data_IF_872297001888
#
_entry.id   IF_872297001888
#
_cell.length_a   1.000
_cell.length_b   1.000
_cell.length_c   1.000
_cell.angle_alpha   90.00
_cell.angle_beta   90.00
_cell.angle_gamma   90.00
#
_symmetry.space_group_name_H-M   'P 1'
#
loop_
_entity.id
_entity.type
_entity.pdbx_description
1 polymer ?
#
# COMPACT_ATOMS: atom_id res chain seq x y z
N UNK A 1 28.79 -1.87 19.80
CA UNK A 1 29.59 -1.50 18.29
C UNK A 1 28.85 -0.47 17.97
N UNK A 2 29.89 0.61 17.23
CA UNK A 2 29.85 2.04 16.85
C UNK A 2 28.76 1.95 16.30
N UNK A 3 27.46 2.33 16.33
CA UNK A 3 26.35 2.33 15.44
C UNK A 3 27.04 3.71 14.57
N UNK A 4 27.54 3.41 12.94
CA UNK A 4 28.48 4.43 12.07
C UNK A 4 27.38 5.46 11.96
N UNK A 5 27.24 6.96 11.57
CA UNK A 5 26.20 7.42 11.17
C UNK A 5 25.66 6.66 9.55
N UNK A 6 24.05 7.34 9.40
CA UNK A 6 23.50 6.71 8.00
C UNK A 6 24.11 6.77 6.69
N UNK A 7 25.05 7.82 6.87
CA UNK A 7 26.15 8.81 5.91
C UNK A 7 26.88 7.24 5.36
N UNK A 8 27.79 7.10 6.37
CA UNK A 8 29.01 6.31 6.36
C UNK A 8 29.21 4.81 5.74
N UNK A 9 27.60 4.42 6.66
CA UNK A 9 26.84 2.80 6.28
C UNK A 9 26.61 2.61 5.07
N UNK A 10 26.33 4.01 4.61
CA UNK A 10 25.50 3.90 3.11
C UNK A 10 26.26 3.69 2.10
N UNK A 11 27.24 4.89 2.45
CA UNK A 11 28.62 4.71 1.29
C UNK A 11 29.22 3.26 1.58
N UNK A 12 29.35 2.36 2.40
CA UNK A 12 30.40 1.51 2.70
C UNK A 12 29.23 0.35 1.97
N UNK A 13 28.14 0.41 2.15
CA UNK A 13 27.24 -0.28 1.20
C UNK A 13 27.08 -0.93 -0.11
N UNK A 14 27.25 0.60 -0.41
CA UNK A 14 26.97 0.66 -1.77
C UNK A 14 27.95 0.99 -2.47
N UNK A 15 29.48 0.82 -1.64
CA UNK A 15 30.88 0.72 -2.27
C UNK A 15 31.25 -0.69 -2.51
N UNK A 16 30.72 -2.01 -1.32
CA UNK A 16 30.41 -2.96 -1.54
C UNK A 16 29.62 -4.10 -2.69
N UNK A 17 28.11 -2.95 -3.04
CA UNK A 17 27.58 -3.70 -4.34
C UNK A 17 28.11 -3.04 -5.30
N UNK A 18 29.12 -1.84 -5.62
CA UNK A 18 29.42 -1.24 -6.80
C UNK A 18 30.87 -1.70 -6.79
N UNK A 19 31.63 -1.98 -6.12
CA UNK A 19 33.11 -2.21 -6.53
C UNK A 19 33.98 -1.33 -6.03
N UNK A 20 33.37 0.13 -6.64
CA UNK A 20 33.93 0.84 -7.02
C UNK A 20 33.71 2.12 -5.18
N UNK A 21 35.30 2.80 -5.13
CA UNK A 21 34.96 3.97 -3.86
C UNK A 21 33.82 5.19 -4.78
N UNK A 22 33.03 4.98 -3.46
CA UNK A 22 31.76 6.26 -3.73
C UNK A 22 31.67 7.48 -2.65
N UNK A 23 31.48 8.49 -3.10
CA UNK A 23 31.29 9.84 -2.53
C UNK A 23 29.63 10.45 -3.26
N UNK A 24 29.36 10.85 -1.95
CA UNK A 24 28.28 11.65 -2.35
C UNK A 24 28.15 13.24 -3.41
N UNK A 25 27.43 13.15 -3.81
CA UNK A 25 27.55 14.45 -4.76
C UNK A 25 25.50 15.26 -3.96
N UNK A 26 25.30 14.59 -3.22
CA UNK A 26 24.23 14.83 -2.25
C UNK A 26 23.88 13.75 -1.22
N UNK A 27 24.01 14.36 0.15
CA UNK A 27 24.21 13.41 1.51
C UNK A 27 22.85 13.08 1.54
N UNK A 28 22.55 12.08 2.45
CA UNK A 28 21.02 11.48 2.52
C UNK A 28 20.25 12.55 3.39
N UNK A 29 19.58 13.10 3.06
CA UNK A 29 18.63 14.07 3.47
C UNK A 29 16.91 13.37 3.81
N UNK A 30 16.56 13.63 5.53
CA UNK A 30 14.99 12.22 5.57
C UNK A 30 13.87 13.22 3.95
N UNK A 31 13.37 12.16 3.84
CA UNK A 31 11.93 12.66 3.18
C UNK A 31 11.00 12.58 4.37
N UNK A 32 9.95 13.60 4.39
CA UNK A 32 8.63 13.64 5.51
C UNK A 32 7.79 13.03 4.66
N UNK A 33 6.84 11.87 5.08
CA UNK A 33 5.88 11.77 5.48
C UNK A 33 5.66 10.07 5.13
N UNK A 34 6.67 9.14 5.53
CA UNK A 34 6.61 7.62 5.63
C UNK A 34 5.86 7.51 7.21
N UNK A 35 4.92 6.24 7.66
CA UNK A 35 4.66 5.77 8.77
C UNK A 35 5.62 4.53 9.42
N UNK A 36 5.90 3.77 8.25
CA UNK A 36 6.28 2.30 8.11
C UNK A 36 8.06 2.55 7.98
N UNK A 37 8.53 3.38 7.66
CA UNK A 37 9.50 2.92 7.25
C UNK A 37 10.73 4.97 7.33
N UNK A 38 11.25 4.76 7.87
CA UNK A 38 12.30 6.28 8.00
C UNK A 38 12.78 5.96 6.40
N UNK A 39 12.97 7.16 5.60
CA UNK A 39 13.11 7.07 4.10
C UNK A 39 14.13 8.63 4.01
N UNK A 40 15.23 8.19 2.88
CA UNK A 40 16.54 9.44 2.54
C UNK A 40 16.23 9.34 1.48
N UNK A 41 16.25 10.57 0.61
CA UNK A 41 17.04 11.37 -0.47
C UNK A 41 18.37 11.13 -0.31
N UNK A 42 19.37 11.06 -1.37
CA UNK A 42 20.57 10.89 -1.85
C UNK A 42 21.18 10.35 -3.07
N UNK A 43 22.09 11.16 -3.52
CA UNK A 43 22.69 10.83 -4.67
C UNK A 43 24.42 10.82 -4.49
N UNK A 44 24.73 9.38 -4.73
CA UNK A 44 26.41 8.97 -5.23
C UNK A 44 26.82 10.15 -6.48
N UNK A 45 27.84 10.15 -6.20
CA UNK A 45 28.72 10.72 -7.75
C UNK A 45 28.41 10.57 -8.36
N UNK A 46 28.26 10.69 -10.19
CA UNK A 46 28.05 9.61 -11.25
C UNK A 46 26.85 8.86 -11.23
N UNK A 47 26.07 8.49 -10.29
CA UNK A 47 25.11 8.16 -10.27
C UNK A 47 23.51 8.58 -10.09
N UNK A 48 22.06 8.18 -10.64
CA UNK A 48 21.24 8.59 -10.19
C UNK A 48 20.73 8.86 -9.00
N UNK A 49 19.86 9.57 -8.78
CA UNK A 49 19.41 10.18 -7.34
C UNK A 49 18.57 8.91 -6.54
N UNK A 50 18.60 8.22 -5.75
CA UNK A 50 18.08 7.60 -4.95
C UNK A 50 17.28 7.29 -3.82
N UNK A 51 17.17 6.83 -3.45
CA UNK A 51 15.99 6.44 -2.07
C UNK A 51 16.52 5.43 -1.04
N UNK A 52 17.04 5.60 0.42
CA UNK A 52 16.81 4.77 1.04
C UNK A 52 15.73 4.71 1.74
N UNK A 53 15.44 3.46 1.29
CA UNK A 53 13.79 3.07 2.71
C UNK A 53 14.20 2.03 3.72
N UNK A 54 14.42 2.14 5.18
CA UNK A 54 14.93 1.86 5.98
C UNK A 54 13.60 1.26 6.86
N UNK A 55 13.34 -0.20 6.91
CA UNK A 55 12.51 -0.59 7.38
C UNK A 55 12.65 -1.31 9.41
N UNK A 56 11.61 -1.09 9.73
CA UNK A 56 11.57 -1.61 11.23
C UNK A 56 12.87 -2.51 11.66
N UNK A 57 13.26 -2.76 12.83
CA UNK A 57 13.67 -3.45 13.20
C UNK A 57 13.37 -4.91 13.60
N UNK A 58 11.98 -5.13 13.48
CA UNK A 58 10.72 -6.26 13.88
C UNK A 58 11.26 -7.03 12.25
N UNK A 59 11.43 -5.93 11.30
CA UNK A 59 10.81 -6.75 9.66
C UNK A 59 12.13 -7.39 9.50
N UNK A 60 11.65 -8.57 8.34
CA UNK A 60 12.49 -9.67 8.54
C UNK A 60 13.58 -9.19 6.78
N UNK A 61 14.36 -9.91 6.40
CA UNK A 61 15.31 -10.04 5.57
C UNK A 61 14.76 -10.54 4.08
N UNK A 62 13.69 -11.45 4.43
CA UNK A 62 12.47 -12.04 3.51
C UNK A 62 12.03 -11.33 3.06
N UNK A 63 11.11 -9.91 3.59
CA UNK A 63 10.70 -8.76 3.11
C UNK A 63 11.55 -8.48 2.41
N UNK A 64 12.30 -7.69 2.50
CA UNK A 64 13.04 -6.95 2.24
C UNK A 64 13.74 -7.42 0.82
N UNK A 65 14.07 -8.66 0.62
CA UNK A 65 13.97 -9.55 -0.54
C UNK A 65 12.88 -9.56 -1.71
N UNK A 66 11.41 -9.68 -0.47
CA UNK A 66 10.62 -9.66 -1.46
C UNK A 66 9.91 -8.35 -2.38
N UNK A 67 10.23 -7.27 -1.68
CA UNK A 67 10.37 -5.92 -1.87
C UNK A 67 10.72 -5.96 -3.64
N UNK A 68 12.06 -6.39 -3.81
CA UNK A 68 13.15 -6.34 -4.42
C UNK A 68 12.78 -7.30 -5.68
N UNK A 69 12.23 -8.41 -5.44
CA UNK A 69 11.30 -9.35 -6.60
C UNK A 69 10.39 -8.44 -7.02
N UNK A 70 9.40 -8.22 -6.29
CA UNK A 70 8.39 -7.55 -6.54
C UNK A 70 8.27 -6.26 -7.58
N UNK A 71 9.41 -5.30 -7.28
CA UNK A 71 9.60 -4.46 -7.69
C UNK A 71 10.20 -4.93 -9.03
N UNK A 72 11.00 -5.56 -8.98
CA UNK A 72 11.51 -6.07 -10.55
C UNK A 72 10.28 -7.23 -11.70
N UNK A 73 9.70 -7.85 -11.05
CA UNK A 73 8.76 -8.37 -11.91
C UNK A 73 7.26 -7.63 -12.27
N UNK A 74 7.11 -5.92 -11.20
CA UNK A 74 6.28 -5.32 -11.98
C UNK A 74 6.58 -4.61 -13.01
N UNK A 75 8.12 -3.84 -12.92
CA UNK A 75 8.63 -3.13 -14.09
C UNK A 75 8.96 -3.49 -15.46
N UNK A 76 8.91 -5.20 -15.07
CA UNK A 76 9.33 -6.28 -16.43
C UNK A 76 8.02 -6.15 -16.87
N UNK A 77 6.78 -6.08 -16.38
CA UNK A 77 5.33 -6.04 -16.87
C UNK A 77 4.98 -4.52 -17.65
N UNK A 78 5.81 -3.81 -17.50
CA UNK A 78 5.57 -2.12 -17.78
C UNK A 78 4.47 -1.65 -16.65
N UNK A 79 4.61 -1.96 -15.01
CA UNK A 79 4.00 -1.31 -13.93
C UNK A 79 5.08 -0.50 -13.79
N UNK A 80 4.45 1.16 -13.74
CA UNK A 80 4.86 2.01 -13.06
C UNK A 80 5.90 2.33 -12.07
N UNK A 81 6.30 1.26 -11.01
CA UNK A 81 7.14 1.18 -9.99
C UNK A 81 7.94 1.51 -9.92
N UNK A 82 8.59 2.11 -8.65
CA UNK A 82 10.60 2.56 -8.40
C UNK A 82 11.15 1.39 -8.42
N UNK A 83 12.16 1.14 -9.10
CA UNK A 83 13.27 0.01 -9.19
C UNK A 83 14.11 0.06 -7.60
N UNK A 84 14.01 -1.22 -7.35
CA UNK A 84 14.48 -1.33 -5.91
C UNK A 84 16.16 -1.84 -6.50
N UNK A 85 17.06 -1.33 -6.51
CA UNK A 85 18.37 -1.37 -6.82
C UNK A 85 19.38 -3.01 -6.19
N UNK A 86 18.91 -2.20 -4.48
CA UNK A 86 19.76 -3.27 -3.57
C UNK A 86 18.92 -3.20 -2.54
N UNK A 87 18.83 -4.97 -1.79
CA UNK A 87 18.79 -4.78 -0.43
C UNK A 87 19.71 -5.10 0.77
N UNK A 88 20.02 -4.34 1.43
CA UNK A 88 20.43 -4.62 2.66
C UNK A 88 19.55 -5.55 4.06
N UNK A 89 19.92 -6.61 4.19
CA UNK A 89 19.47 -7.53 4.85
C UNK A 89 20.31 -7.85 6.50
N UNK A 90 21.13 -7.04 6.94
CA UNK A 90 22.31 -7.20 7.71
C UNK A 90 21.64 -6.33 8.73
N UNK A 91 21.32 -6.36 9.62
CA UNK A 91 20.04 -5.36 10.53
C UNK A 91 21.48 -4.21 11.45
N UNK A 92 22.80 -4.71 11.64
CA UNK A 92 23.65 -4.22 12.40
C UNK A 92 24.32 -3.36 11.08
N UNK A 93 23.63 -2.75 10.29
CA UNK A 93 24.74 -1.63 9.29
C UNK A 93 23.74 -0.52 9.61
N UNK A 94 22.44 -0.45 9.17
CA UNK A 94 21.48 0.79 9.57
C UNK A 94 20.71 0.39 10.84
N UNK A 95 20.56 -0.41 11.47
CA UNK A 95 19.56 -1.00 12.85
C UNK A 95 18.50 -1.72 12.23
N UNK A 96 17.96 -1.58 11.39
CA UNK A 96 17.49 -2.51 10.17
C UNK A 96 16.99 -2.76 9.16
N UNK A 97 16.38 -3.89 7.98
CA UNK A 97 16.74 -4.43 7.28
C UNK A 97 16.19 -2.77 6.10
N UNK A 98 16.93 -3.10 4.75
CA UNK A 98 16.55 -1.61 3.94
C UNK A 98 16.30 -1.95 2.53
N UNK A 99 16.04 -1.08 1.92
CA UNK A 99 16.10 -1.13 0.17
C UNK A 99 16.66 0.18 -0.47
N UNK A 100 17.79 -0.18 -1.37
CA UNK A 100 17.55 1.27 -2.18
C UNK A 100 17.63 0.98 -3.29
N UNK A 101 16.46 1.81 -3.48
CA UNK A 101 15.51 2.64 -4.70
C UNK A 101 15.69 3.83 -5.52
N UNK A 102 15.42 3.53 -6.67
CA UNK A 102 15.12 4.62 -7.49
C UNK A 102 14.41 5.68 -6.62
N UNK A 103 14.94 7.04 -6.86
CA UNK A 103 14.17 8.23 -6.82
C UNK A 103 13.17 8.75 -7.54
N UNK A 104 11.97 8.75 -8.03
CA UNK A 104 10.81 9.32 -8.79
C UNK A 104 11.07 10.88 -8.70
N UNK A 105 11.13 11.90 -9.49
CA UNK A 105 11.38 13.07 -9.26
C UNK A 105 10.24 13.83 -9.44
N UNK A 106 8.93 13.30 -10.09
CA UNK A 106 7.76 13.96 -10.03
C UNK A 106 7.02 14.36 -8.69
N UNK A 107 6.45 15.46 -8.07
CA UNK A 107 5.53 15.90 -7.20
C UNK A 107 4.36 14.80 -7.33
N UNK A 108 3.64 14.42 -6.11
CA UNK A 108 2.78 13.58 -6.20
C UNK A 108 1.52 14.18 -6.08
N UNK A 109 0.48 13.33 -6.48
CA UNK A 109 -0.70 13.98 -6.75
C UNK A 109 -1.52 14.51 -5.70
N UNK A 110 -1.26 15.08 -5.08
CA UNK A 110 -1.30 16.13 -3.78
C UNK A 110 -2.27 16.56 -3.27
N UNK A 111 -2.72 16.65 -2.02
CA UNK A 111 -4.15 17.19 -1.15
C UNK A 111 -5.42 16.97 -1.87
N UNK A 112 -6.17 17.79 -2.47
CA UNK A 112 -7.71 17.91 -3.19
C UNK A 112 -7.45 17.54 -4.44
N UNK A 113 -7.41 16.52 -5.09
CA UNK A 113 -7.04 15.87 -6.20
C UNK A 113 -7.86 17.21 -7.31
N UNK A 114 -7.98 17.40 -8.35
CA UNK A 114 -9.06 18.21 -9.18
C UNK A 114 -9.60 16.93 -10.07
N UNK A 115 -10.86 17.46 -10.65
CA UNK A 115 -11.80 16.47 -11.88
C UNK A 115 -10.97 15.08 -12.74
N UNK A 116 -10.06 16.57 -13.24
CA UNK A 116 -9.09 15.54 -14.14
C UNK A 116 -7.93 14.66 -13.54
N UNK A 117 -7.25 14.90 -12.45
CA UNK A 117 -6.69 14.19 -11.68
C UNK A 117 -7.59 12.91 -11.05
N UNK A 118 -8.41 13.10 -10.42
CA UNK A 118 -9.15 11.95 -10.09
C UNK A 118 -9.50 10.96 -11.73
N UNK A 119 -9.78 11.42 -12.40
CA UNK A 119 -10.27 10.48 -13.78
C UNK A 119 -9.28 10.37 -13.90
N UNK A 120 -7.81 10.89 -14.40
CA UNK A 120 -6.85 9.80 -14.30
C UNK A 120 -6.09 8.78 -13.29
N UNK A 121 -6.15 8.90 -12.15
CA UNK A 121 -6.63 8.12 -10.64
C UNK A 121 -7.36 7.04 -11.52
N UNK A 122 -8.60 7.10 -11.51
CA UNK A 122 -9.44 6.08 -11.89
C UNK A 122 -9.18 5.18 -13.07
N UNK A 123 -8.62 6.00 -14.25
CA UNK A 123 -8.01 5.16 -15.28
C UNK A 123 -7.27 4.17 -15.09
N UNK A 124 -6.45 4.97 -14.39
CA UNK A 124 -4.40 4.50 -14.46
C UNK A 124 -5.21 3.16 -13.28
N UNK A 125 -5.81 3.19 -12.68
CA UNK A 125 -6.31 2.03 -11.64
C UNK A 125 -6.41 0.69 -11.97
N UNK A 126 -7.51 1.23 -13.23
CA UNK A 126 -7.87 0.32 -13.95
C UNK A 126 -7.45 -0.71 -15.05
N UNK A 127 -6.53 0.02 -15.46
CA UNK A 127 -5.27 0.12 -16.48
C UNK A 127 -4.33 -0.88 -15.95
N UNK A 128 -4.18 -0.60 -15.02
CA UNK A 128 -3.17 -1.38 -13.70
C UNK A 128 -3.50 -2.78 -13.49
N UNK A 129 -5.00 -2.59 -13.15
CA UNK A 129 -5.61 -4.11 -12.91
C UNK A 129 -6.21 -4.73 -13.83
N UNK A 130 -5.37 -4.26 -15.53
CA UNK A 130 -6.03 -4.88 -16.89
C UNK A 130 -4.72 -5.85 -17.36
N UNK A 131 -3.15 -5.30 -16.43
CA UNK A 131 -2.12 -5.94 -16.70
C UNK A 131 -1.97 -7.47 -16.26
N UNK A 132 -1.75 -8.02 -17.94
CA UNK A 132 -1.54 -9.85 -17.50
C UNK A 132 -0.80 -10.06 -16.13
N UNK A 133 -1.51 -11.08 -15.36
CA UNK A 133 -0.71 -11.42 -14.73
C UNK A 133 0.03 -12.55 -14.55
N UNK A 134 -0.10 -13.25 -15.87
CA UNK A 134 0.70 -14.23 -16.15
C UNK A 134 2.14 -14.23 -16.34
N UNK A 135 2.68 -13.74 -17.12
CA UNK A 135 4.40 -12.84 -16.77
C UNK A 135 4.63 -12.59 -15.63
N UNK A 136 3.90 -12.14 -14.55
CA UNK A 136 4.82 -11.53 -13.54
C UNK A 136 4.33 -12.71 -12.51
N UNK A 137 3.39 -14.04 -12.42
CA UNK A 137 3.48 -14.63 -11.64
C UNK A 137 4.42 -15.92 -11.92
N UNK A 138 4.95 -15.66 -13.21
CA UNK A 138 5.84 -16.83 -13.72
C UNK A 138 7.20 -16.23 -13.17
N UNK A 139 7.39 -14.82 -13.43
CA UNK A 139 9.18 -14.26 -12.50
C UNK A 139 8.89 -14.41 -10.96
N UNK A 140 7.69 -14.34 -10.44
CA UNK A 140 7.62 -14.65 -9.20
C UNK A 140 8.32 -15.95 -8.69
N UNK A 141 7.77 -16.92 -9.63
CA UNK A 141 7.98 -18.20 -9.04
C UNK A 141 9.36 -18.41 -9.64
N UNK A 142 9.84 -18.10 -10.58
CA UNK A 142 11.21 -18.20 -11.10
C UNK A 142 12.51 -18.11 -9.81
N UNK A 143 11.74 -16.41 -9.48
CA UNK A 143 12.73 -16.11 -8.30
C UNK A 143 12.42 -16.93 -6.97
N UNK A 144 11.68 -17.62 -7.00
CA UNK A 144 11.38 -19.30 -6.23
C UNK A 144 10.55 -18.34 -4.93
N UNK A 145 9.54 -17.44 -5.15
CA UNK A 145 8.20 -16.85 -4.65
C UNK A 145 7.23 -18.35 -4.52
N UNK A 146 6.48 -18.96 -3.63
CA UNK A 146 5.60 -19.54 -3.66
C UNK A 146 4.23 -18.73 -3.65
N UNK A 147 2.81 -19.41 -4.10
CA UNK A 147 1.60 -18.77 -4.28
C UNK A 147 1.34 -17.99 -2.94
N UNK A 148 1.62 -18.31 -1.93
CA UNK A 148 1.06 -17.65 -0.46
C UNK A 148 2.12 -16.45 -0.23
N UNK A 149 3.08 -15.68 -1.39
CA UNK A 149 4.07 -14.85 -0.84
C UNK A 149 3.13 -14.03 -1.61
N UNK A 150 2.82 -13.93 -2.50
CA UNK A 150 1.96 -13.08 -3.67
C UNK A 150 0.42 -13.42 -4.11
N UNK A 151 -0.14 -14.45 -3.34
CA UNK A 151 -1.42 -14.50 -3.97
C UNK A 151 -2.15 -14.02 -1.92
N UNK A 152 -2.32 -13.12 -2.49
CA UNK A 152 -3.39 -12.16 -1.03
C UNK A 152 -4.41 -12.77 -0.46
N UNK A 153 -5.93 -12.89 -1.63
CA UNK A 153 -6.63 -13.39 -1.07
C UNK A 153 -6.19 -15.20 0.02
N UNK A 154 -5.79 -15.85 -0.33
CA UNK A 154 -5.61 -17.12 0.01
C UNK A 154 -5.09 -16.87 1.62
N UNK A 155 -4.28 -16.25 1.86
CA UNK A 155 -4.20 -16.02 3.50
C UNK A 155 -5.07 -15.18 4.38
N UNK A 156 -6.31 -14.99 3.85
CA UNK A 156 -7.30 -14.56 4.35
C UNK A 156 -8.44 -15.55 5.39
N UNK A 157 -8.41 -16.22 5.18
CA UNK A 157 -9.36 -17.02 6.08
C UNK A 157 -8.29 -17.05 7.60
N UNK A 158 -7.19 -17.45 7.52
CA UNK A 158 -6.28 -17.30 8.46
C UNK A 158 -6.50 -15.77 9.40
N UNK A 159 -6.06 -14.94 8.28
CA UNK A 159 -6.15 -13.70 8.92
C UNK A 159 -7.12 -13.55 10.03
N UNK A 160 -8.83 -13.79 9.65
CA UNK A 160 -9.60 -13.46 9.77
C UNK A 160 -10.08 -14.49 11.18
N UNK A 161 -9.68 -15.89 11.00
CA UNK A 161 -9.28 -16.90 12.32
C UNK A 161 -8.64 -15.96 13.12
N UNK A 162 -7.39 -15.67 13.37
CA UNK A 162 -6.78 -14.51 14.23
C UNK A 162 -7.63 -13.74 14.79
N UNK A 163 -8.24 -13.28 13.57
CA UNK A 163 -8.21 -11.51 14.13
C UNK A 163 -9.88 -12.08 15.07
N UNK A 164 -10.70 -13.50 14.91
CA UNK A 164 -11.59 -13.47 16.09
C UNK A 164 -11.25 -13.91 17.05
N UNK A 165 -10.06 -14.33 17.39
CA UNK A 165 -9.54 -15.09 18.65
C UNK A 165 -9.52 -13.66 19.38
N UNK A 166 -8.77 -12.80 18.92
CA UNK A 166 -9.06 -11.77 19.97
C UNK A 166 -9.64 -10.67 19.87
N UNK A 167 -10.92 -10.28 19.10
CA UNK A 167 -12.10 -10.04 19.09
C UNK A 167 -13.50 -10.63 19.06
N UNK A 168 -13.84 -11.89 19.59
CA UNK A 168 -14.80 -12.78 19.42
C UNK A 168 -16.00 -12.48 19.13
N UNK A 169 -16.27 -10.54 19.64
CA UNK A 169 -17.41 -9.98 19.59
C UNK A 169 -18.03 -9.17 18.10
N UNK A 170 -17.09 -9.54 17.65
CA UNK A 170 -17.16 -9.32 16.04
C UNK A 170 -17.14 -10.66 14.82
N UNK A 171 -17.46 -11.77 15.81
CA UNK A 171 -17.70 -12.72 14.75
C UNK A 171 -18.51 -13.16 14.01
N UNK A 172 -19.98 -12.61 14.09
CA UNK A 172 -20.80 -12.08 12.74
C UNK A 172 -20.46 -11.40 11.56
N UNK A 173 -19.63 -10.66 11.83
CA UNK A 173 -18.90 -9.68 10.58
C UNK A 173 -17.87 -10.49 9.89
N UNK A 174 -17.19 -11.34 10.89
CA UNK A 174 -15.69 -12.05 10.47
C UNK A 174 -16.09 -13.35 9.19
N UNK A 175 -17.55 -13.94 9.88
CA UNK A 175 -18.06 -14.87 9.43
C UNK A 175 -19.19 -14.37 8.25
N UNK A 176 -19.75 -13.31 7.75
CA UNK A 176 -20.69 -12.55 6.94
C UNK A 176 -18.30 -12.02 6.07
N UNK A 177 -18.04 -11.78 6.22
CA UNK A 177 -16.68 -11.33 5.44
C UNK A 177 -16.20 -12.97 4.93
N UNK A 178 -15.75 -14.20 5.53
CA UNK A 178 -16.00 -15.25 4.43
C UNK A 178 -16.53 -15.52 3.82
N UNK A 179 -17.87 -15.30 4.26
CA UNK A 179 -18.82 -15.80 3.22
C UNK A 179 -19.23 -15.00 1.86
N UNK A 180 -18.69 -13.41 2.15
CA UNK A 180 -18.63 -12.83 0.45
C UNK A 180 -17.74 -12.20 -0.17
N UNK A 181 -16.45 -12.55 0.65
CA UNK A 181 -14.92 -11.83 0.16
C UNK A 181 -14.79 -12.81 -1.02
N UNK A 182 -14.13 -12.10 -2.51
CA UNK A 182 -13.91 -12.92 -3.42
C UNK A 182 -12.49 -13.33 -3.53
N UNK A 183 -12.34 -14.76 -2.61
CA UNK A 183 -11.24 -15.08 -2.29
C UNK A 183 -10.62 -16.10 -3.21
N UNK A 184 -11.30 -16.73 -4.47
CA UNK A 184 -10.44 -16.95 -5.74
C UNK A 184 -11.19 -16.05 -6.91
N UNK A 185 -10.87 -15.52 -7.31
CA UNK A 185 -11.15 -14.82 -8.68
C UNK A 185 -10.53 -15.43 -9.86
N UNK A 186 -11.48 -15.43 -11.15
CA UNK A 186 -11.35 -16.08 -12.45
C UNK A 186 -10.07 -14.97 -12.60
N UNK A 187 -10.29 -13.67 -12.63
CA UNK A 187 -10.17 -12.55 -13.02
C UNK A 187 -9.03 -11.98 -11.91
N UNK A 188 -7.55 -12.68 -11.49
CA UNK A 188 -6.85 -12.04 -10.67
C UNK A 188 -6.27 -10.84 -11.06
N UNK A 189 -6.13 -9.75 -10.53
CA UNK A 189 -5.25 -8.50 -11.15
C UNK A 189 -3.68 -8.62 -10.22
N UNK A 190 -3.09 -7.15 -10.71
CA UNK A 190 -1.87 -6.78 -9.61
C UNK A 190 -2.97 -5.91 -8.72
N UNK A 191 -2.93 -5.88 -7.33
CA UNK A 191 -2.82 -4.66 -6.43
C UNK A 191 -2.27 -4.36 -5.77
N UNK A 192 -2.37 -3.18 -5.55
CA UNK A 192 -1.37 -2.15 -5.41
C UNK A 192 -1.21 -2.47 -3.98
N UNK A 193 -2.74 -2.25 -2.86
CA UNK A 193 -2.57 -2.55 -1.63
C UNK A 193 -2.91 -1.37 -0.73
N UNK A 194 -2.76 0.05 -1.59
CA UNK A 194 -2.83 0.98 -0.43
C UNK A 194 -2.73 2.39 -2.32
N UNK A 195 -3.58 2.42 -3.24
CA UNK A 195 -3.83 3.10 -4.03
C UNK A 195 -4.34 4.41 -3.92
N UNK A 196 -3.78 5.30 -3.45
CA UNK A 196 -4.64 6.81 -3.21
C UNK A 196 -3.45 7.88 -3.89
N UNK A 197 -3.78 9.20 -3.73
CA UNK A 197 -3.58 10.21 -4.64
C UNK A 197 -1.61 10.37 -4.12
N UNK A 198 -1.62 10.37 -2.57
CA UNK A 198 -0.21 10.70 -1.71
C UNK A 198 0.68 9.37 -2.41
N UNK A 199 0.08 8.24 -2.95
CA UNK A 199 1.37 7.24 -3.75
C UNK A 199 1.86 7.08 -5.14
N UNK A 200 1.24 8.41 -5.87
CA UNK A 200 1.11 8.26 -6.94
C UNK A 200 1.93 10.13 -7.54
N UNK A 201 2.90 9.45 -8.33
CA UNK A 201 3.52 10.27 -9.20
C UNK A 201 3.19 11.42 -9.89
N UNK A 202 2.67 12.36 -10.35
CA UNK A 202 1.76 12.90 -11.47
C UNK A 202 2.72 14.02 -12.33
N UNK A 203 2.45 13.86 -13.36
CA UNK A 203 2.92 15.13 -14.55
C UNK A 203 2.67 15.33 -15.63
N UNK A 204 2.52 16.41 -16.07
CA UNK A 204 1.89 16.28 -17.76
C UNK A 204 1.07 16.17 -18.32
N UNK A 205 -0.19 15.62 -16.82
CA UNK A 205 -1.93 15.04 -16.98
C UNK A 205 -1.44 13.63 -17.44
N UNK A 206 -0.76 13.12 -16.53
CA UNK A 206 -0.37 11.35 -16.31
C UNK A 206 0.26 10.99 -15.42
N UNK A 207 0.22 9.66 -14.98
CA UNK A 207 0.92 9.52 -14.25
C UNK A 207 2.34 8.50 -14.38
N UNK A 208 3.43 9.17 -13.58
CA UNK A 208 4.75 8.94 -14.03
C UNK A 208 5.25 7.87 -12.87
N UNK A 209 4.62 7.42 -11.91
CA UNK A 209 4.92 6.36 -11.15
C UNK A 209 4.10 5.83 -10.09
N UNK A 210 4.23 4.53 -9.38
CA UNK A 210 3.33 4.59 -8.04
C UNK A 210 4.16 4.26 -7.06
N UNK A 211 4.03 4.51 -5.89
CA UNK A 211 5.30 4.44 -4.79
C UNK A 211 4.41 3.49 -3.42
N UNK A 212 5.28 3.17 -2.60
CA UNK A 212 5.11 2.60 -1.31
C UNK A 212 3.91 1.47 -2.15
N UNK A 213 4.29 0.04 -2.44
CA UNK A 213 3.32 -1.16 -2.86
C UNK A 213 3.40 -2.26 -2.00
N UNK A 214 2.44 -2.21 -1.42
CA UNK A 214 1.86 -3.55 -0.65
C UNK A 214 1.44 -4.49 -1.66
N UNK A 215 1.67 -4.95 -2.53
CA UNK A 215 1.82 -5.91 -3.57
C UNK A 215 1.50 -7.08 -3.76
N UNK A 216 -0.03 -7.18 -4.17
CA UNK A 216 -0.74 -8.50 -4.44
C UNK A 216 -1.12 -9.28 -5.71
N UNK A 217 -1.80 -10.55 -5.90
CA UNK A 217 -2.46 -11.17 -7.01
C UNK A 217 -3.60 -10.86 -6.53
N UNK A 218 -4.64 -10.60 -6.77
CA UNK A 218 -5.80 -10.94 -6.35
C UNK A 218 -7.46 -10.65 -7.54
N UNK A 219 -8.07 -10.52 -6.02
CA UNK A 219 -9.61 -9.61 -6.90
C UNK A 219 -9.13 -8.53 -7.14
N UNK A 220 -9.48 -7.41 -7.85
CA UNK A 220 -8.98 -5.95 -8.20
C UNK A 220 -10.21 -5.39 -7.04
N UNK A 221 -11.24 -5.85 -6.75
CA UNK A 221 -12.50 -5.51 -5.87
C UNK A 221 -12.00 -5.01 -4.33
N UNK A 222 -10.01 -5.99 -4.09
CA UNK A 222 -9.52 -5.61 -2.92
C UNK A 222 -8.83 -4.22 -2.79
N UNK A 223 -8.59 -3.40 -3.96
CA UNK A 223 -7.56 -2.43 -3.64
C UNK A 223 -8.82 -1.21 -4.41
N UNK A 224 -9.74 -1.59 -5.06
CA UNK A 224 -10.71 -0.57 -5.45
C UNK A 224 -11.62 -0.43 -4.21
N UNK A 225 -11.76 -1.62 -3.58
CA UNK A 225 -12.88 -1.48 -1.92
C UNK A 225 -11.42 -0.39 -1.16
N UNK A 226 -10.09 -0.73 -1.24
CA UNK A 226 -9.38 -0.02 0.00
C UNK A 226 -9.54 1.76 -1.09
N UNK A 227 -9.58 2.22 -1.68
CA UNK A 227 -9.32 3.21 -2.14
C UNK A 227 -10.72 3.77 -2.00
N UNK A 228 -11.64 3.56 -1.99
CA UNK A 228 -12.78 3.96 -1.90
C UNK A 228 -12.97 4.43 -0.19
N UNK A 229 -12.77 2.95 0.33
CA UNK A 229 -12.58 3.23 2.48
C UNK A 229 -11.66 4.51 2.33
N UNK A 230 -10.69 4.76 1.94
CA UNK A 230 -9.92 6.04 2.45
C UNK A 230 -10.38 7.22 1.38
N UNK A 231 -11.03 7.22 0.47
CA UNK A 231 -11.88 8.41 0.35
C UNK A 231 -12.76 8.87 1.22
N UNK A 232 -13.92 7.38 1.34
CA UNK A 232 -14.73 7.80 2.20
C UNK A 232 -15.02 7.53 3.67
N UNK A 233 -14.42 6.77 4.15
CA UNK A 233 -14.08 6.70 5.42
C UNK A 233 -13.08 7.30 6.39
N UNK A 234 -11.61 7.17 5.51
CA UNK A 234 -10.94 7.94 6.33
C UNK A 234 -10.15 8.74 6.11
N UNK A 235 -10.67 9.72 4.89
CA UNK A 235 -10.40 11.23 4.33
C UNK A 235 -10.93 12.33 5.61
N UNK A 236 -12.66 12.22 5.18
CA UNK A 236 -13.62 13.04 5.69
C UNK A 236 -13.04 13.40 7.19
N UNK A 237 -12.26 12.44 8.11
CA UNK A 237 -11.89 12.15 9.62
C UNK A 237 -10.66 12.50 9.71
N UNK A 238 -9.81 12.44 8.88
CA UNK A 238 -8.45 13.32 9.25
C UNK A 238 -8.13 14.49 8.58
N UNK A 239 -8.73 15.40 8.17
CA UNK A 239 -8.56 16.43 7.13
C UNK A 239 -9.77 17.42 7.73
N UNK A 240 -10.15 18.71 7.99
CA UNK A 240 -10.88 19.87 8.43
C UNK A 240 -11.47 19.74 6.81
N UNK A 241 -10.76 20.27 5.76
CA UNK A 241 -10.95 20.77 4.76
C UNK A 241 -11.43 19.39 3.28
N UNK A 242 -11.52 18.19 3.80
CA UNK A 242 -12.15 17.40 3.20
C UNK A 242 -13.51 16.63 3.98
N UNK A 243 -14.64 17.03 3.49
CA UNK A 243 -16.03 16.89 4.22
C UNK A 243 -16.51 15.28 3.23
N UNK A 244 -17.63 14.81 3.67
CA UNK A 244 -18.48 13.97 3.16
C UNK A 244 -19.19 14.29 1.67
N UNK A 245 -19.44 15.05 1.58
CA UNK A 245 -19.63 15.86 0.21
C UNK A 245 -18.88 15.91 -0.70
N UNK A 246 -18.00 16.20 -0.65
CA UNK A 246 -16.51 16.24 -1.21
C UNK A 246 -15.88 14.68 -1.18
N UNK A 247 -16.26 14.04 -0.53
CA UNK A 247 -15.90 12.82 -0.64
C UNK A 247 -16.66 12.13 -1.38
N UNK A 248 -17.87 12.12 -1.62
CA UNK A 248 -19.18 11.65 -2.69
C UNK A 248 -18.39 11.84 -3.48
N UNK A 249 -18.55 13.33 -4.13
CA UNK A 249 -17.93 13.88 -5.23
C UNK A 249 -17.02 12.53 -6.01
N UNK A 250 -16.08 12.94 -5.11
CA UNK A 250 -14.69 11.82 -5.49
C UNK A 250 -14.60 10.85 -5.53
N UNK A 251 -15.70 9.91 -4.99
CA UNK A 251 -15.95 8.68 -4.80
C UNK A 251 -16.59 8.45 -6.31
N UNK A 252 -17.63 9.05 -6.51
CA UNK A 252 -18.29 8.92 -7.97
C UNK A 252 -17.14 9.32 -8.93
N UNK A 253 -16.60 10.61 -9.43
CA UNK A 253 -15.47 10.27 -10.43
C UNK A 253 -14.61 9.73 -10.59
N UNK A 254 -14.33 9.09 -9.36
CA UNK A 254 -12.90 7.98 -9.56
C UNK A 254 -13.69 6.91 -9.88
N UNK A 255 -15.25 6.28 -9.57
CA UNK A 255 -15.51 5.14 -9.78
C UNK A 255 -15.97 4.89 -11.38
N UNK A 256 -16.86 6.37 -11.72
CA UNK A 256 -16.79 6.04 -12.80
C UNK A 256 -15.52 6.09 -13.92
N UNK A 257 -14.27 7.19 -14.01
CA UNK A 257 -13.11 6.72 -14.14
C UNK A 257 -12.93 5.25 -14.77
N UNK A 258 -12.48 4.87 -13.47
CA UNK A 258 -12.00 3.29 -13.62
C UNK A 258 -13.19 2.70 -14.48
N UNK A 259 -14.48 3.14 -14.24
CA UNK A 259 -15.40 1.91 -14.90
C UNK A 259 -15.29 2.35 -16.26
N UNK A 260 -15.31 2.81 -16.72
CA UNK A 260 -14.70 3.76 -18.17
C UNK A 260 -13.70 2.80 -19.23
N UNK A 261 -13.05 2.03 -17.90
CA UNK A 261 -11.46 1.22 -18.42
C UNK A 261 -11.80 -0.15 -17.92
N UNK A 262 -12.35 -0.47 -17.16
CA UNK A 262 -12.30 -1.96 -16.34
C UNK A 262 -13.88 -1.75 -15.81
N UNK A 263 -14.90 -2.62 -15.98
CA UNK A 263 -16.22 -2.96 -14.98
C UNK A 263 -15.86 -3.65 -13.45
N UNK A 264 -16.79 -2.52 -13.01
CA UNK A 264 -16.57 -3.01 -11.24
C UNK A 264 -17.31 -3.75 -10.77
N UNK A 265 -16.96 -4.91 -10.17
CA UNK A 265 -17.94 -6.06 -9.37
C UNK A 265 -18.82 -5.04 -7.88
N UNK A 266 -19.70 -4.49 -7.94
CA UNK A 266 -20.22 -3.52 -6.28
C UNK A 266 -20.66 -4.17 -5.66
N UNK A 267 -20.76 -5.50 -5.47
CA UNK A 267 -20.94 -6.94 -4.59
C UNK A 267 -19.36 -6.99 -4.12
N UNK A 268 -18.21 -7.60 -4.97
CA UNK A 268 -17.39 -7.76 -4.70
C UNK A 268 -16.51 -6.38 -3.56
N UNK A 269 -16.50 -5.33 -4.24
CA UNK A 269 -16.22 -3.77 -3.86
C UNK A 269 -16.93 -3.89 -2.36
N UNK A 270 -17.56 -4.11 -2.41
CA UNK A 270 -18.52 -3.44 -1.09
C UNK A 270 -18.11 -4.74 0.07
N UNK A 271 -18.40 -5.98 -0.10
CA UNK A 271 -17.15 -7.05 0.58
C UNK A 271 -15.95 -6.73 1.33
N UNK A 272 -15.33 -5.89 0.02
CA UNK A 272 -14.02 -5.94 0.02
C UNK A 272 -13.32 -4.29 1.26
N UNK A 273 -14.51 -3.46 0.63
CA UNK A 273 -14.78 -2.04 1.72
C UNK A 273 -14.49 -2.44 3.16
N UNK A 274 -16.29 -3.59 3.19
CA UNK A 274 -16.69 -3.80 4.65
C UNK A 274 -15.27 -4.74 5.34
N UNK A 275 -14.26 -5.29 4.66
CA UNK A 275 -13.08 -5.62 5.24
C UNK A 275 -12.30 -4.65 5.52
N UNK A 276 -11.95 -3.79 4.65
CA UNK A 276 -11.03 -2.57 4.96
C UNK A 276 -11.46 -1.71 6.14
N UNK A 277 -12.65 -1.45 6.62
CA UNK A 277 -13.41 -0.96 7.42
C UNK A 277 -13.36 -1.56 8.50
N UNK A 278 -13.48 -2.79 8.71
CA UNK A 278 -12.92 -3.85 9.49
C UNK A 278 -11.52 -3.43 10.66
N UNK A 279 -10.44 -4.18 9.24
CA UNK A 279 -9.25 -3.55 10.05
C UNK A 279 -8.85 -2.46 10.51
N UNK A 280 -8.93 -1.59 9.60
CA UNK A 280 -9.26 0.56 10.49
C UNK A 280 -9.64 0.48 11.38
N UNK A 281 -11.08 -0.17 11.97
CA UNK A 281 -12.03 -0.21 12.80
C UNK A 281 -10.84 -1.40 14.04
N UNK A 282 -10.60 -2.58 13.75
CA UNK A 282 -9.49 -3.32 15.13
C UNK A 282 -8.33 -2.12 15.38
N UNK A 283 -7.67 -1.56 14.58
CA UNK A 283 -6.48 -0.38 14.52
C UNK A 283 -7.07 0.81 15.51
N UNK A 284 -7.99 0.74 15.21
CA UNK A 284 -8.77 2.17 16.35
C UNK A 284 -8.88 1.55 17.64
N UNK A 285 -8.90 0.27 17.75
CA UNK A 285 -9.00 -0.57 18.66
C UNK A 285 -7.90 -1.04 19.89
N UNK A 286 -6.65 -0.62 18.87
CA UNK A 286 -5.29 -0.91 19.26
C UNK A 286 -4.69 -0.75 19.96
N UNK A 287 -5.33 0.70 21.04
CA UNK A 287 -4.81 1.57 21.27
C UNK A 287 -2.88 1.70 21.00
N UNK A 288 -3.34 1.87 19.67
CA UNK A 288 -1.69 2.83 19.67
C UNK A 288 -2.72 4.42 19.30
N UNK A 289 -1.07 5.23 19.41
CA UNK A 289 -1.62 6.95 18.99
C UNK A 289 -1.01 7.62 18.33
N UNK A 290 -2.03 7.51 17.01
CA UNK A 290 -2.02 7.98 15.44
C UNK A 290 -3.41 8.30 15.41
N UNK A 291 -3.52 9.12 14.86
CA UNK A 291 -4.92 9.92 13.84
C UNK A 291 -5.78 9.28 13.79
N UNK A 292 -5.45 8.01 13.28
CA UNK A 292 -6.59 7.55 13.33
C UNK A 292 -7.10 6.18 14.53
N UNK A 293 -6.53 5.95 14.89
CA UNK A 293 -6.56 5.14 16.31
C UNK A 293 -7.33 6.14 17.58
N UNK A 294 -6.92 7.15 17.73
CA UNK A 294 -7.49 8.19 18.31
C UNK A 294 -9.02 8.80 17.88
N UNK A 295 -9.27 9.25 16.84
CA UNK A 295 -10.03 9.69 16.17
C UNK A 295 -11.33 8.86 16.70
N UNK A 296 -12.48 9.23 17.46
CA UNK A 296 -13.94 8.77 17.99
C UNK A 296 -14.56 9.02 16.67
N UNK A 297 -14.70 9.57 15.54
CA UNK A 297 -15.41 10.27 14.13
C UNK A 297 -14.97 9.23 13.24
N UNK A 298 -13.79 8.52 13.58
CA UNK A 298 -13.16 7.69 12.48
C UNK A 298 -13.81 6.05 12.97
N UNK A 299 -13.97 6.23 14.01
CA UNK A 299 -14.46 4.52 14.96
C UNK A 299 -16.34 4.65 14.44
N UNK A 300 -16.44 5.45 15.04
CA UNK A 300 -18.20 5.97 14.16
C UNK A 300 -18.56 5.33 12.97
N UNK A 301 -17.92 6.64 11.80
CA UNK A 301 -17.79 6.01 10.20
C UNK A 301 -17.28 4.51 10.36
N UNK A 302 -16.68 4.00 10.19
CA UNK A 302 -16.23 2.97 10.18
C UNK A 302 -17.37 1.90 10.52
N UNK A 303 -17.70 1.79 11.75
CA UNK A 303 -18.81 1.23 12.20
C UNK A 303 -19.84 0.89 11.67
N UNK A 304 -20.22 2.16 10.90
CA UNK A 304 -21.68 2.81 10.15
C UNK A 304 -21.79 2.53 9.16
N UNK A 305 -20.26 2.12 8.07
CA UNK A 305 -19.76 1.51 6.91
C UNK A 305 -20.64 0.04 7.01
N UNK A 306 -19.47 -0.81 8.11
CA UNK A 306 -19.61 -1.96 8.38
C UNK A 306 -21.25 -2.28 8.60
N UNK A 307 -21.88 -1.72 9.26
CA UNK A 307 -23.22 -2.27 9.47
C UNK A 307 -24.21 -1.62 8.46
N UNK A 308 -24.17 -0.65 7.56
CA UNK A 308 -24.53 -0.33 6.35
C UNK A 308 -24.60 -1.63 5.00
N UNK A 309 -23.08 -2.14 5.08
CA UNK A 309 -22.85 -3.11 3.85
C UNK A 309 -23.30 -4.38 4.51
N UNK A 310 -23.16 -4.94 5.47
CA UNK A 310 -23.51 -6.11 6.04
C UNK A 310 -25.02 -6.88 6.62
N UNK A 311 -25.34 -5.17 6.75
CA UNK A 311 -27.01 -5.48 7.62
C UNK A 311 -26.65 -6.15 8.95
N UNK A 312 -25.89 -6.27 9.64
CA UNK A 312 -25.32 -6.36 11.03
C UNK A 312 -24.99 -5.51 11.48
N UNK A 313 -25.59 -5.68 13.21
CA UNK A 313 -25.14 -4.61 14.13
C UNK A 313 -23.50 -4.84 14.91
N UNK A 314 -22.76 -3.82 15.15
CA UNK A 314 -21.78 -4.30 15.95
C UNK A 314 -21.83 -3.62 17.39
N UNK A 315 -22.32 -4.62 18.28
CA UNK A 315 -22.46 -4.69 19.88
C UNK A 315 -21.03 -4.71 20.38
N UNK A 316 -20.65 -3.23 21.03
CA UNK A 316 -18.74 -2.68 21.27
C UNK A 316 -19.08 -3.65 22.89
N UNK A 317 -18.24 -4.34 22.98
CA UNK A 317 -18.35 -4.68 25.01
C UNK A 317 -18.28 -3.84 25.95
N UNK A 318 -18.64 -3.92 26.90
CA UNK A 318 -19.14 -3.03 27.80
C UNK A 318 -17.73 -2.85 28.57
N UNK A 319 -17.34 -1.77 28.87
CA UNK A 319 -15.82 -1.20 29.04
C UNK A 319 -15.62 -1.56 30.68
#
# INVERSE_FOLDING_TARGET
>A
MTNLPIKEALLRFIHKQTGRRVIYEQEPIPLLGGLDATTYKFKPRGMEPMVLRLLGSDRSAEEVKRLQIHSQALIQSNVKAPKVYWVGEDKSLLGGVFAIMEFLPDPLLAGQPDHIQLKILGESHAEMHNTSTANIINSLKEQGLNEKDFMGPLLMPTILESAEIDHPWLSNIFNWLRNNLPISSAEASINHGDYHPKNIMYASEHITGVIDWNFFIGDPAFDVGHTITLIMDIGPNISDDYNLETASQYNEQYRDAYQSVRPINDKAVAACRASQCTSFLLHCLSGKDDIIATSPSMRRSLTHTIENITDLKIAFPES
#
